data_IF_751988571191
#
_entry.id   IF_751988571191
#
_cell.length_a   1.000
_cell.length_b   1.000
_cell.length_c   1.000
_cell.angle_alpha   90.00
_cell.angle_beta   90.00
_cell.angle_gamma   90.00
#
_symmetry.space_group_name_H-M   'P 1'
#
loop_
_entity.id
_entity.type
_entity.pdbx_description
1 polymer ?
#
# COMPACT_ATOMS: atom_id res chain seq x y z
N UNK A 1 22.91 -1.45 -14.62
CA UNK A 1 22.17 -0.67 -15.70
C UNK A 1 21.12 -0.59 -15.43
N UNK A 2 20.25 0.44 -14.63
CA UNK A 2 18.74 0.36 -14.42
C UNK A 2 17.45 0.21 -15.68
N UNK A 3 16.85 -0.94 -15.30
CA UNK A 3 15.63 -1.71 -16.40
C UNK A 3 14.38 -0.81 -16.05
N UNK A 4 14.88 0.65 -17.40
CA UNK A 4 13.93 1.48 -17.70
C UNK A 4 13.05 0.92 -18.21
N UNK A 5 12.30 -0.31 -18.21
CA UNK A 5 11.11 -1.20 -19.16
C UNK A 5 10.06 0.20 -19.03
N UNK A 6 10.18 0.86 -20.27
CA UNK A 6 9.43 1.97 -21.19
C UNK A 6 8.73 0.88 -22.03
N UNK A 7 7.31 1.22 -22.00
CA UNK A 7 6.27 0.75 -22.68
C UNK A 7 6.73 1.53 -23.89
N UNK A 8 7.24 1.05 -24.75
CA UNK A 8 7.70 1.17 -26.10
C UNK A 8 6.52 0.47 -26.94
N UNK A 9 5.62 1.74 -27.59
CA UNK A 9 4.56 0.85 -28.46
C UNK A 9 3.40 1.06 -28.12
N UNK A 10 2.74 1.88 -28.78
CA UNK A 10 0.98 2.51 -27.95
C UNK A 10 0.61 1.66 -29.06
N UNK A 11 0.11 0.33 -29.17
CA UNK A 11 -0.63 -0.04 -29.85
C UNK A 11 -1.75 -1.12 -29.14
N UNK A 12 -0.73 -1.82 -27.80
CA UNK A 12 -1.26 -2.32 -26.60
C UNK A 12 -1.80 -1.29 -25.51
N UNK A 13 -3.53 -1.47 -25.44
CA UNK A 13 -4.03 -0.51 -24.52
C UNK A 13 -3.91 -1.03 -23.39
N UNK A 14 -3.08 -1.93 -23.05
CA UNK A 14 -3.64 -2.27 -21.73
C UNK A 14 -1.62 -3.17 -21.39
N UNK A 15 -0.64 -1.46 -21.29
CA UNK A 15 0.82 -1.08 -20.73
C UNK A 15 0.53 -1.75 -18.93
N UNK A 16 0.88 -2.94 -18.72
CA UNK A 16 0.81 -3.53 -17.28
C UNK A 16 1.94 -3.53 -16.69
N UNK A 17 2.50 -3.01 -16.16
CA UNK A 17 4.18 -3.07 -15.20
C UNK A 17 4.29 -4.17 -14.60
N UNK A 18 5.22 -5.02 -14.60
CA UNK A 18 5.63 -6.30 -13.95
C UNK A 18 5.05 -6.13 -12.27
N UNK A 19 4.75 -7.25 -12.02
CA UNK A 19 4.72 -8.18 -10.38
C UNK A 19 5.81 -6.98 -9.33
N UNK A 20 5.40 -6.62 -8.52
CA UNK A 20 6.32 -5.40 -7.92
C UNK A 20 6.93 -4.18 -8.45
N UNK A 21 6.21 -3.83 -9.63
CA UNK A 21 6.21 -2.41 -10.22
C UNK A 21 4.52 -2.10 -10.09
N UNK A 22 4.78 -0.33 -10.56
CA UNK A 22 3.66 0.15 -10.98
C UNK A 22 4.18 1.48 -11.73
N UNK A 23 3.09 2.05 -12.73
CA UNK A 23 2.99 3.39 -13.45
C UNK A 23 3.18 4.21 -12.24
N UNK A 24 3.90 5.20 -12.79
CA UNK A 24 4.36 6.80 -12.25
C UNK A 24 3.94 8.02 -12.88
N UNK A 25 3.15 7.41 -14.07
CA UNK A 25 2.60 9.11 -15.00
C UNK A 25 1.15 8.00 -15.27
N UNK A 26 0.13 8.97 -15.42
CA UNK A 26 -0.73 8.66 -16.03
C UNK A 26 -1.15 7.92 -17.24
N UNK A 27 -0.33 8.15 -18.30
CA UNK A 27 -0.38 7.19 -19.25
C UNK A 27 0.20 5.83 -18.95
N UNK A 28 0.65 5.62 -17.87
CA UNK A 28 2.19 4.30 -17.72
C UNK A 28 3.21 4.44 -18.48
N UNK A 29 3.51 5.18 -19.38
CA UNK A 29 4.64 5.01 -19.75
C UNK A 29 6.28 4.71 -19.01
N UNK A 30 6.31 4.84 -17.90
CA UNK A 30 7.06 4.26 -16.99
C UNK A 30 6.60 3.17 -15.85
N UNK A 31 7.23 2.52 -15.64
CA UNK A 31 6.97 1.55 -14.52
C UNK A 31 8.63 1.34 -13.60
N UNK A 32 8.00 1.97 -12.46
CA UNK A 32 9.21 2.12 -11.06
C UNK A 32 8.99 0.47 -10.48
N UNK A 33 9.92 0.48 -9.69
CA UNK A 33 9.80 -0.70 -8.41
C UNK A 33 9.71 -0.13 -7.48
N UNK A 34 7.66 -0.28 -6.70
CA UNK A 34 7.35 -0.25 -5.90
C UNK A 34 8.34 -0.47 -4.36
N UNK A 35 8.08 0.47 -3.28
CA UNK A 35 8.56 0.48 -2.14
C UNK A 35 7.93 -0.55 -1.44
N UNK A 36 8.71 -2.09 -0.52
CA UNK A 36 8.35 -2.57 0.46
C UNK A 36 7.90 -1.67 1.44
N UNK A 37 6.85 -1.91 1.91
CA UNK A 37 6.57 -1.25 3.11
C UNK A 37 6.70 -2.64 3.93
N UNK A 38 6.99 -1.67 5.44
CA UNK A 38 7.14 -2.96 6.77
C UNK A 38 5.93 -2.97 6.83
N UNK A 39 5.62 -4.57 8.20
CA UNK A 39 4.51 -4.11 8.95
C UNK A 39 4.65 -2.98 9.55
N UNK A 40 2.77 -2.62 9.88
CA UNK A 40 2.15 -1.37 10.39
C UNK A 40 2.47 -0.37 9.36
N UNK A 41 3.37 -0.33 8.42
CA UNK A 41 2.98 0.53 7.17
C UNK A 41 2.04 0.36 6.14
N UNK A 42 1.69 0.85 4.92
CA UNK A 42 0.62 0.82 4.14
C UNK A 42 1.57 1.56 2.83
N UNK A 43 0.93 0.91 1.46
CA UNK A 43 1.75 2.08 0.29
C UNK A 43 0.68 2.64 -0.33
N UNK A 44 0.95 4.22 -0.27
CA UNK A 44 0.41 5.11 -0.48
C UNK A 44 0.71 6.25 -2.01
N UNK A 45 -0.04 6.11 -3.01
CA UNK A 45 -0.12 7.13 -3.79
C UNK A 45 -0.26 8.51 -3.53
N UNK A 46 1.12 9.08 -4.42
CA UNK A 46 1.38 10.93 -3.74
C UNK A 46 1.16 11.73 -5.11
N UNK A 47 0.25 12.24 -5.50
CA UNK A 47 0.39 12.98 -6.80
C UNK A 47 -1.23 12.19 -8.03
N UNK A 48 -1.35 13.00 -8.55
CA UNK A 48 -1.96 12.94 -9.47
C UNK A 48 -1.92 12.64 -10.82
N UNK A 49 -1.39 13.01 -11.51
CA UNK A 49 -0.80 13.23 -13.18
C UNK A 49 0.76 12.66 -12.92
N UNK A 50 1.63 13.01 -12.57
CA UNK A 50 2.65 12.56 -12.09
C UNK A 50 2.75 11.69 -10.75
N UNK A 51 2.98 10.66 -10.64
CA UNK A 51 2.97 9.95 -9.10
C UNK A 51 3.81 9.33 -8.61
N UNK A 52 3.89 9.04 -7.07
CA UNK A 52 5.50 8.43 -6.41
C UNK A 52 4.72 7.53 -5.63
N UNK A 53 5.27 6.44 -5.36
CA UNK A 53 4.77 5.68 -4.24
C UNK A 53 5.86 5.79 -2.89
N UNK A 54 5.00 5.79 -1.79
CA UNK A 54 5.56 6.08 -0.54
C UNK A 54 5.45 5.26 0.29
N UNK A 55 5.69 4.65 1.35
CA UNK A 55 4.97 3.68 2.59
C UNK A 55 5.26 4.88 3.72
N UNK A 56 3.83 4.89 4.42
CA UNK A 56 3.18 5.64 5.20
C UNK A 56 2.88 4.82 6.29
N UNK A 57 3.11 5.25 7.76
CA UNK A 57 2.62 4.41 9.07
C UNK A 57 1.21 4.38 9.15
N UNK A 58 0.42 3.38 9.55
CA UNK A 58 -1.13 3.13 9.64
C UNK A 58 -1.22 4.33 11.01
N UNK A 59 -2.29 5.25 10.67
CA UNK A 59 -3.25 5.73 11.73
C UNK A 59 -3.49 5.37 12.42
N UNK A 60 -3.53 6.06 13.81
CA UNK A 60 -4.06 5.72 14.97
C UNK A 60 -5.50 5.46 14.73
N UNK A 61 -5.83 4.17 15.42
CA UNK A 61 -7.04 3.14 15.15
C UNK A 61 -6.93 2.24 13.78
N UNK A 62 -6.06 1.81 13.28
CA UNK A 62 -5.83 0.66 12.32
C UNK A 62 -3.81 0.28 12.54
N UNK A 63 -4.33 -0.85 11.65
CA UNK A 63 -3.37 -1.69 12.17
C UNK A 63 -3.01 -2.13 10.54
N UNK A 64 -1.66 -2.80 10.49
CA UNK A 64 -1.16 -4.19 9.19
C UNK A 64 0.07 -5.01 9.45
N UNK A 65 -0.80 -5.71 9.70
CA UNK A 65 0.17 -7.59 10.37
C UNK A 65 1.40 -8.44 9.54
N UNK A 66 1.50 -7.70 8.16
CA UNK A 66 2.26 -7.94 7.38
C UNK A 66 2.61 -7.03 6.36
N UNK A 67 3.95 -7.35 5.58
CA UNK A 67 4.47 -6.58 4.86
C UNK A 67 3.86 -6.63 3.55
N UNK A 68 4.06 -5.35 3.06
CA UNK A 68 3.34 -4.39 1.98
C UNK A 68 1.85 -4.48 2.11
N UNK A 69 1.28 -4.75 3.31
CA UNK A 69 -0.49 -4.82 3.48
C UNK A 69 -0.44 -3.46 3.73
N UNK A 70 -2.39 -3.32 3.35
CA UNK A 70 -3.05 -2.23 3.51
C UNK A 70 -3.43 -2.33 5.06
N UNK A 71 -3.37 -0.84 5.80
CA UNK A 71 -3.88 -0.32 7.03
C UNK A 71 -5.37 -0.65 7.08
N UNK A 72 -5.69 -2.24 8.23
CA UNK A 72 -7.03 -1.78 8.48
C UNK A 72 -7.12 -1.61 10.03
N UNK A 73 -8.88 -1.07 9.83
CA UNK A 73 -9.91 -0.64 11.24
C UNK A 73 -9.15 -1.73 11.93
N UNK A 74 -8.89 -1.54 13.59
CA UNK A 74 -8.71 -1.97 15.22
C UNK A 74 -10.73 -2.53 14.91
N UNK A 75 -10.39 -4.07 15.21
CA UNK A 75 -11.69 -4.47 15.45
C UNK A 75 -12.17 -3.83 16.93
N UNK A 76 -13.29 -3.18 16.57
CA UNK A 76 -14.53 -2.53 18.10
C UNK A 76 -15.03 -3.90 18.56
N UNK A 77 -14.31 -3.87 19.78
CA UNK A 77 -15.26 -5.16 20.70
C UNK A 77 -16.35 -4.81 21.24
N UNK A 78 -16.88 -3.44 21.34
CA UNK A 78 -17.46 -3.02 22.24
C UNK A 78 -18.77 -3.01 21.43
N UNK A 79 -18.54 -2.40 19.96
CA UNK A 79 -19.99 -2.75 19.11
C UNK A 79 -20.04 -4.80 19.26
N UNK A 80 -19.50 -4.87 19.37
CA UNK A 80 -19.75 -6.75 19.17
C UNK A 80 -19.83 -7.47 20.92
N UNK A 81 -20.50 -6.52 21.93
CA UNK A 81 -20.73 -6.95 23.26
C UNK A 81 -19.28 -7.39 24.26
N UNK A 82 -17.89 -6.97 23.42
CA UNK A 82 -16.66 -7.57 24.33
C UNK A 82 -15.82 -6.54 24.97
N UNK A 83 -14.93 -6.98 26.07
CA UNK A 83 -14.10 -5.97 26.43
C UNK A 83 -13.09 -6.06 25.61
N UNK A 84 -12.20 -4.79 25.51
CA UNK A 84 -10.66 -4.60 24.85
C UNK A 84 -10.03 -5.14 25.95
N UNK A 85 -9.65 -6.32 25.54
CA UNK A 85 -8.25 -7.16 27.20
C UNK A 85 -7.23 -6.20 26.26
N UNK A 86 -7.05 -6.04 24.82
CA UNK A 86 -5.22 -5.43 24.90
C UNK A 86 -5.90 -4.35 23.64
N UNK A 87 -5.12 -3.15 23.54
CA UNK A 87 -5.11 -2.03 22.79
C UNK A 87 -4.61 -2.54 21.29
N UNK A 88 -5.24 -2.29 20.28
CA UNK A 88 -4.69 -2.26 18.91
C UNK A 88 -3.28 -1.14 18.72
N UNK A 89 -2.43 -1.49 18.06
CA UNK A 89 -1.80 -0.45 17.89
C UNK A 89 -1.07 -0.55 15.93
N UNK A 90 -0.02 -0.12 15.59
CA UNK A 90 0.37 -0.20 14.11
C UNK A 90 0.60 -1.54 13.15
N UNK A 91 0.90 -2.29 14.41
CA UNK A 91 0.83 -4.02 13.42
C UNK A 91 0.25 -4.56 13.95
N UNK A 92 -0.28 -4.42 14.38
CA UNK A 92 -1.46 -5.23 15.53
C UNK A 92 -3.10 -5.55 16.04
N UNK A 93 -3.66 -6.25 15.52
CA UNK A 93 -5.08 -5.48 15.93
C UNK A 93 -5.34 -5.53 17.39
N UNK A 94 -6.65 -5.21 17.87
CA UNK A 94 -6.96 -5.11 18.74
C UNK A 94 -7.48 -6.46 19.39
N UNK A 95 -7.59 -7.09 20.65
CA UNK A 95 -7.72 -8.11 21.00
C UNK A 95 -9.18 -8.03 22.18
N UNK A 96 -9.85 -8.75 22.02
CA UNK A 96 -11.13 -9.12 22.78
C UNK A 96 -10.71 -10.56 23.21
#
# INVERSE_FOLDING_TARGET
TGDNSTCQNIEDRDCKCRQGYGCVDSPCLYCKKLPECAEGEERVKIGIIDFTFKCKPCETGTYSNVKNGWCRNWTDCESSGFLTIKQGNSTHNAVC
#
